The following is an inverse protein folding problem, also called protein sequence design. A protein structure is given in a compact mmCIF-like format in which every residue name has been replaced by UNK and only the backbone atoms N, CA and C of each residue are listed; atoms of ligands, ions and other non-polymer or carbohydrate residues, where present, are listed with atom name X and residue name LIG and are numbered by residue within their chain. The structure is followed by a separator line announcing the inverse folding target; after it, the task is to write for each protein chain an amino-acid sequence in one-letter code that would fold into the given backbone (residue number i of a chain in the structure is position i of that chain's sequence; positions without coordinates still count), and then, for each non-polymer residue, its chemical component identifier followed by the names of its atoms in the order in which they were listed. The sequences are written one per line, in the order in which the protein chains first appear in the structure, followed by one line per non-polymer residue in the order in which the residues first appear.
data_IF_840126204107
#
_entry.id   IF_840126204107
#
_cell.length_a   1.000
_cell.length_b   1.000
_cell.length_c   1.000
_cell.angle_alpha   90.00
_cell.angle_beta   90.00
_cell.angle_gamma   90.00
#
_symmetry.space_group_name_H-M   'P 1'
#
loop_
_entity.id
_entity.type
_entity.pdbx_description
1 polymer ?
#
# COMPACT_ATOMS: atom_id res chain seq x y z
N UNK A 1 -9.55 12.80 -32.30
CA UNK A 1 -9.00 11.46 -33.23
C UNK A 1 -8.24 10.69 -32.26
N UNK A 2 -8.63 9.70 -31.61
CA UNK A 2 -8.04 8.15 -31.26
C UNK A 2 -7.93 7.44 -32.21
N UNK A 3 -6.38 7.20 -32.11
CA UNK A 3 -5.75 6.01 -33.05
C UNK A 3 -5.83 4.68 -32.39
N UNK A 4 -7.21 4.08 -32.65
CA UNK A 4 -7.56 2.54 -32.22
C UNK A 4 -6.56 1.54 -33.04
N UNK A 5 -5.22 1.50 -32.13
CA UNK A 5 -4.23 0.72 -32.27
C UNK A 5 -4.54 -1.33 -32.39
N UNK A 6 -6.14 -1.07 -31.97
CA UNK A 6 -6.62 -2.65 -31.99
C UNK A 6 -7.27 -2.89 -33.43
N UNK A 7 -7.30 -1.90 -34.38
CA UNK A 7 -7.88 -1.96 -35.59
C UNK A 7 -6.56 -2.70 -36.92
N UNK A 8 -5.18 -1.71 -36.37
CA UNK A 8 -4.37 -1.89 -37.36
C UNK A 8 -3.29 -3.36 -37.31
N UNK A 9 -3.77 -4.21 -36.14
CA UNK A 9 -2.96 -5.30 -35.85
C UNK A 9 -3.93 -6.77 -36.45
N UNK A 10 -5.48 -6.53 -37.09
CA UNK A 10 -6.13 -7.79 -37.37
C UNK A 10 -5.45 -8.18 -38.66
N UNK A 11 -3.89 -8.39 -39.04
CA UNK A 11 -3.49 -8.83 -40.49
C UNK A 11 -2.59 -9.21 -39.94
N UNK A 12 -1.59 -9.06 -38.71
CA UNK A 12 -0.44 -9.59 -38.98
C UNK A 12 -0.16 -11.15 -38.61
N UNK A 13 0.78 -11.53 -39.63
CA UNK A 13 0.86 -12.98 -38.61
C UNK A 13 0.98 -13.47 -37.48
N UNK A 14 0.94 -14.84 -37.12
CA UNK A 14 1.21 -15.49 -35.78
C UNK A 14 2.66 -15.02 -35.68
N UNK A 15 3.19 -14.76 -36.18
CA UNK A 15 4.88 -14.62 -35.39
C UNK A 15 5.46 -13.65 -34.80
N UNK A 16 4.40 -12.85 -34.41
CA UNK A 16 5.05 -11.66 -33.50
C UNK A 16 3.86 -11.77 -32.18
N UNK A 17 4.38 -11.81 -30.87
CA UNK A 17 4.12 -11.77 -29.68
C UNK A 17 3.29 -9.74 -29.43
N UNK A 18 2.79 -9.68 -30.28
CA UNK A 18 1.63 -8.59 -29.93
C UNK A 18 0.75 -8.63 -28.61
N UNK A 19 1.48 -7.85 -27.34
CA UNK A 19 0.75 -7.23 -26.41
C UNK A 19 -0.05 -5.82 -26.37
N UNK A 20 -0.64 -5.91 -26.02
CA UNK A 20 -1.50 -4.60 -25.25
C UNK A 20 -0.33 -3.64 -24.43
N UNK A 21 -0.18 -2.69 -24.74
CA UNK A 21 0.81 -1.83 -23.99
C UNK A 21 0.69 -1.74 -22.82
N UNK A 22 -0.50 -1.59 -22.50
CA UNK A 22 -1.48 -1.32 -20.88
C UNK A 22 -1.08 -2.91 -19.70
N UNK A 23 -0.95 -3.74 -20.23
CA UNK A 23 -0.79 -5.58 -19.73
C UNK A 23 1.22 -5.31 -19.58
N UNK A 24 1.23 -4.86 -20.51
CA UNK A 24 3.24 -4.63 -20.31
C UNK A 24 3.44 -3.65 -19.19
N UNK A 25 2.07 -2.80 -19.21
CA UNK A 25 2.72 -2.11 -18.16
C UNK A 25 2.42 -2.28 -16.75
N UNK A 26 1.14 -2.98 -16.78
CA UNK A 26 0.89 -3.97 -15.49
C UNK A 26 2.01 -4.86 -15.16
N UNK A 27 2.14 -5.59 -15.97
CA UNK A 27 3.12 -6.53 -15.91
C UNK A 27 4.52 -6.19 -15.18
N UNK A 28 5.32 -5.07 -15.57
CA UNK A 28 6.47 -4.49 -15.34
C UNK A 28 6.50 -3.85 -14.12
N UNK A 29 5.15 -3.49 -13.65
CA UNK A 29 5.24 -2.88 -12.41
C UNK A 29 4.66 -4.04 -11.20
N UNK A 30 4.06 -4.79 -11.68
CA UNK A 30 3.93 -6.04 -10.73
C UNK A 30 5.44 -6.97 -10.41
N UNK A 31 6.52 -6.73 -11.22
CA UNK A 31 7.70 -7.25 -11.57
C UNK A 31 8.68 -6.78 -10.62
N UNK A 32 8.67 -5.58 -10.91
CA UNK A 32 9.72 -4.57 -10.81
C UNK A 32 8.86 -3.19 -9.32
N UNK A 33 9.04 -3.69 -8.34
CA UNK A 33 8.74 -3.02 -7.35
C UNK A 33 9.43 -2.44 -6.17
N UNK A 34 9.50 -1.07 -6.13
CA UNK A 34 10.53 -0.79 -5.18
C UNK A 34 9.90 -0.82 -3.67
N UNK A 35 10.67 -1.40 -2.33
CA UNK A 35 9.78 -0.87 -1.52
C UNK A 35 10.73 0.00 -0.84
N UNK A 36 9.83 1.43 0.37
CA UNK A 36 10.48 2.05 1.19
C UNK A 36 10.02 1.77 2.47
N UNK A 37 11.03 1.63 2.79
CA UNK A 37 11.45 0.89 4.48
C UNK A 37 10.69 2.22 5.41
N UNK A 38 9.63 1.89 6.09
CA UNK A 38 8.79 2.53 7.32
C UNK A 38 8.52 1.50 8.66
N UNK A 39 10.02 1.05 8.88
CA UNK A 39 10.11 0.43 10.01
C UNK A 39 9.76 1.05 11.57
N UNK A 40 9.18 0.85 11.78
CA UNK A 40 8.65 1.92 13.25
C UNK A 40 8.42 1.10 14.76
N UNK A 41 8.31 -0.12 14.43
CA UNK A 41 8.50 -1.36 15.63
C UNK A 41 9.08 -2.67 15.26
N UNK A 42 8.61 -3.65 15.95
CA UNK A 42 8.99 -5.21 16.37
C UNK A 42 8.68 -5.71 14.50
N UNK A 43 7.41 -5.03 13.49
CA UNK A 43 7.50 -5.98 12.67
C UNK A 43 8.63 -5.31 11.45
N UNK A 44 9.26 -4.49 12.15
CA UNK A 44 10.67 -3.59 10.91
C UNK A 44 11.51 -4.99 11.26
N UNK A 45 11.54 -5.92 12.37
CA UNK A 45 12.51 -7.09 12.06
C UNK A 45 12.33 -8.05 11.29
N UNK A 46 10.98 -8.13 11.01
CA UNK A 46 10.61 -9.75 10.33
C UNK A 46 10.62 -8.52 8.98
N UNK A 47 10.29 -7.86 8.61
CA UNK A 47 10.30 -7.02 6.86
C UNK A 47 11.65 -7.23 6.67
N UNK A 48 13.09 -6.92 7.76
CA UNK A 48 14.16 -6.72 7.33
C UNK A 48 14.58 -9.09 7.42
N UNK A 49 13.79 -9.46 7.79
CA UNK A 49 14.19 -10.75 7.84
C UNK A 49 13.60 -11.10 6.39
N UNK A 50 12.43 -10.85 6.35
CA UNK A 50 12.58 -11.37 4.72
C UNK A 50 13.12 -10.73 3.47
N UNK A 51 13.95 -9.84 4.00
CA UNK A 51 14.89 -9.27 3.02
C UNK A 51 16.06 -10.39 2.89
N UNK A 52 16.41 -11.24 4.29
CA UNK A 52 17.45 -11.83 4.10
C UNK A 52 17.70 -13.29 3.30
N UNK A 53 18.68 -13.99 3.28
CA UNK A 53 19.25 -15.05 2.52
C UNK A 53 18.32 -15.78 2.24
N UNK A 54 17.57 -16.43 4.22
CA UNK A 54 16.41 -17.50 3.49
C UNK A 54 15.17 -17.14 3.13
N UNK A 55 14.65 -16.44 3.12
CA UNK A 55 13.55 -15.44 2.31
C UNK A 55 13.66 -14.74 0.93
N UNK A 56 14.38 -13.80 1.10
CA UNK A 56 15.21 -13.24 -0.14
C UNK A 56 13.91 -12.75 -1.22
N UNK A 57 13.44 -11.57 -0.73
CA UNK A 57 12.50 -10.90 -1.70
C UNK A 57 12.94 -10.53 -3.57
N UNK A 58 14.19 -10.56 -3.19
CA UNK A 58 14.76 -10.03 -5.01
C UNK A 58 14.31 -11.19 -5.84
N UNK A 59 13.79 -12.30 -5.57
CA UNK A 59 13.15 -13.14 -6.63
C UNK A 59 11.60 -12.44 -6.47
N UNK A 60 10.96 -12.04 -6.21
CA UNK A 60 9.72 -11.17 -6.04
C UNK A 60 9.73 -9.81 -7.07
N UNK A 61 11.35 -9.19 -7.38
CA UNK A 61 11.31 -8.20 -7.76
C UNK A 61 11.34 -7.00 -7.08
N UNK A 62 11.95 -6.83 -5.37
CA UNK A 62 11.53 -6.14 -4.36
C UNK A 62 12.95 -6.49 -3.48
N UNK A 63 14.25 -6.66 -4.33
CA UNK A 63 15.65 -6.68 -3.72
C UNK A 63 15.64 -5.21 -2.93
N UNK A 64 15.10 -4.09 -3.58
CA UNK A 64 15.88 -2.95 -3.45
C UNK A 64 15.07 -2.09 -2.15
N UNK A 65 15.27 -2.40 -1.34
CA UNK A 65 14.39 -1.08 -0.65
C UNK A 65 15.20 0.28 -0.15
N UNK A 66 14.25 1.04 -0.59
CA UNK A 66 15.07 2.24 -1.08
C UNK A 66 14.40 3.48 0.63
N UNK A 67 15.22 4.11 1.11
CA UNK A 67 15.25 5.00 1.89
C UNK A 67 14.42 6.35 1.72
N UNK A 68 14.70 6.47 0.43
CA UNK A 68 14.12 8.04 -0.57
C UNK A 68 12.66 7.46 -1.01
N UNK A 69 11.43 7.99 -0.30
CA UNK A 69 10.29 8.16 -0.56
C UNK A 69 10.19 8.45 -2.21
N UNK A 70 10.96 9.41 -3.03
CA UNK A 70 10.87 9.38 -4.27
C UNK A 70 11.26 8.69 -5.01
N UNK A 71 12.29 7.46 -4.77
CA UNK A 71 12.18 5.84 -5.31
C UNK A 71 11.50 5.12 -5.28
N UNK A 72 10.41 4.84 -4.72
CA UNK A 72 9.77 3.94 -3.61
C UNK A 72 8.77 3.81 -4.75
N UNK A 73 7.66 2.73 -4.95
CA UNK A 73 6.39 2.41 -5.29
C UNK A 73 5.17 1.68 -4.45
N UNK A 74 6.14 0.67 -3.27
CA UNK A 74 5.70 0.63 -1.94
C UNK A 74 6.11 1.17 -0.94
N UNK A 75 4.92 1.67 -0.41
CA UNK A 75 5.09 1.94 1.32
C UNK A 75 4.80 0.92 2.23
N UNK A 76 5.71 -0.27 3.22
CA UNK A 76 5.54 -1.04 4.07
C UNK A 76 5.27 -0.32 5.29
N UNK A 77 4.43 0.09 5.78
CA UNK A 77 4.24 0.63 7.44
C UNK A 77 4.54 -0.71 8.23
N UNK A 78 5.23 -0.56 8.98
CA UNK A 78 5.72 -1.98 9.50
C UNK A 78 5.53 -2.31 11.52
N UNK A 79 4.31 -1.79 11.78
CA UNK A 79 4.19 -1.74 13.54
C UNK A 79 3.65 -0.36 13.83
N UNK A 80 3.96 0.03 15.16
CA UNK A 80 2.69 0.76 15.76
C UNK A 80 3.29 2.53 15.18
N UNK A 81 2.33 3.36 14.96
CA UNK A 81 2.15 4.60 14.35
C UNK A 81 1.81 5.62 15.63
N UNK A 82 2.85 6.58 16.26
CA UNK A 82 2.37 7.27 17.07
C UNK A 82 1.66 8.77 16.44
N UNK A 83 0.44 9.06 17.40
CA UNK A 83 -0.30 10.41 16.77
C UNK A 83 1.16 11.62 16.07
N UNK A 84 2.60 11.44 17.10
CA UNK A 84 2.93 12.26 16.16
C UNK A 84 4.24 12.15 15.49
N UNK A 85 4.03 10.76 15.03
CA UNK A 85 4.36 10.15 13.49
C UNK A 85 3.17 10.31 12.54
N UNK A 86 2.13 10.29 12.72
CA UNK A 86 1.50 10.22 11.95
C UNK A 86 1.44 11.77 10.75
N UNK A 87 1.66 13.01 10.84
CA UNK A 87 2.23 13.51 9.73
C UNK A 87 2.80 13.28 9.13
N UNK A 88 4.06 12.81 9.85
CA UNK A 88 5.37 12.65 9.12
C UNK A 88 5.17 11.40 7.83
N UNK A 89 4.21 10.27 8.52
CA UNK A 89 3.79 9.26 7.75
C UNK A 89 3.11 9.46 6.36
N UNK A 90 1.98 10.76 6.93
CA UNK A 90 1.41 11.10 5.58
C UNK A 90 1.98 12.27 4.91
N UNK A 91 3.48 12.66 5.07
CA UNK A 91 4.39 13.74 4.21
C UNK A 91 5.30 12.81 3.13
N UNK A 92 5.91 12.21 4.12
CA UNK A 92 6.58 10.66 3.32
C UNK A 92 5.66 9.92 1.93
N UNK A 93 4.40 9.86 1.91
CA UNK A 93 3.18 8.69 1.29
C UNK A 93 2.64 10.13 -0.11
N UNK A 94 3.18 11.70 0.49
CA UNK A 94 2.97 12.24 -0.56
C UNK A 94 4.03 12.51 -1.43
N UNK A 95 4.87 12.43 -1.01
CA UNK A 95 6.57 12.48 -1.64
C UNK A 95 7.05 11.33 -2.70
N UNK A 96 6.24 9.92 -2.53
CA UNK A 96 6.07 8.77 -2.99
C UNK A 96 5.68 9.44 -4.43
N UNK A 97 5.88 9.02 -5.29
CA UNK A 97 5.62 9.18 -6.85
C UNK A 97 4.03 7.89 -7.46
N UNK A 98 3.08 8.58 -8.40
CA UNK A 98 2.59 7.99 -8.84
C UNK A 98 2.55 6.69 -9.77
N UNK A 99 2.50 5.81 -9.78
CA UNK A 99 1.19 4.76 -9.14
C UNK A 99 2.15 4.61 -7.65
N UNK A 100 1.56 4.62 -6.36
CA UNK A 100 2.04 4.39 -5.20
C UNK A 100 0.94 3.35 -4.29
N UNK A 101 1.48 2.03 -3.55
CA UNK A 101 0.85 1.41 -2.87
C UNK A 101 1.16 0.91 -1.48
N UNK A 102 0.26 0.64 -0.50
CA UNK A 102 0.44 0.96 0.95
C UNK A 102 0.06 -0.49 1.36
N UNK A 103 1.45 -1.47 2.18
CA UNK A 103 1.00 -2.06 2.75
C UNK A 103 1.05 -1.99 3.90
N UNK A 104 0.20 -2.26 5.06
CA UNK A 104 -0.41 -2.26 6.19
C UNK A 104 0.47 -3.06 7.08
N UNK A 105 1.49 -3.68 7.78
CA UNK A 105 2.06 -4.30 8.39
C UNK A 105 2.07 -4.94 9.96
N UNK A 106 1.38 -6.08 10.12
CA UNK A 106 1.16 -5.73 11.81
C UNK A 106 -0.45 -5.47 11.71
N UNK A 107 -0.62 -6.17 12.99
CA UNK A 107 -2.14 -5.81 14.26
C UNK A 107 -1.82 -4.04 13.83
N UNK A 108 -0.68 -3.75 14.68
CA UNK A 108 -0.45 -2.09 15.01
C UNK A 108 -0.61 -1.18 14.26
N UNK A 109 -0.15 -1.45 12.88
CA UNK A 109 -0.76 -0.71 12.07
C UNK A 109 -1.86 -0.70 11.17
N UNK A 110 -2.58 -2.21 11.45
CA UNK A 110 -3.79 -2.13 11.01
C UNK A 110 -4.88 -1.39 12.13
N UNK A 111 -4.94 -1.75 13.13
CA UNK A 111 -5.93 -1.45 13.93
C UNK A 111 -5.64 -0.88 15.47
N UNK A 112 -4.22 -0.23 15.56
CA UNK A 112 -3.63 -0.24 16.90
C UNK A 112 -3.34 -1.12 17.88
N UNK A 113 -3.43 -2.55 17.48
CA UNK A 113 -3.83 -4.17 18.26
C UNK A 113 -3.81 -4.05 19.92
N UNK A 114 -3.00 -4.38 20.42
CA UNK A 114 -3.13 -4.55 22.09
C UNK A 114 -2.88 -3.14 22.56
N UNK A 115 -2.28 -1.89 21.44
CA UNK A 115 -1.98 -0.38 22.20
C UNK A 115 -3.23 0.41 21.93
N UNK A 116 -4.76 0.05 22.71
CA UNK A 116 -5.54 1.36 22.92
C UNK A 116 -5.17 2.01 23.79
N UNK A 117 -4.30 3.24 23.45
CA UNK A 117 -4.42 4.63 23.60
C UNK A 117 -4.26 5.83 22.75
N UNK A 118 -4.50 7.31 23.74
CA UNK A 118 -4.65 8.01 22.57
C UNK A 118 -3.02 8.52 22.57
N UNK A 119 -2.47 7.85 22.81
CA UNK A 119 -0.93 7.87 21.61
C UNK A 119 -0.66 7.89 20.47
N UNK A 120 -1.28 6.87 20.34
CA UNK A 120 -0.77 5.83 19.69
C UNK A 120 -2.23 5.78 17.86
N UNK A 121 -2.16 5.99 16.60
CA UNK A 121 -3.13 5.91 15.78
C UNK A 121 -3.38 4.42 16.12
N UNK A 122 -4.86 4.32 15.44
CA UNK A 122 -5.68 2.99 15.56
C UNK A 122 -5.95 2.61 14.51
N UNK A 123 -5.05 2.27 13.29
CA UNK A 123 -5.14 2.14 12.07
C UNK A 123 -4.61 3.04 11.09
N UNK A 124 -3.71 2.61 10.22
CA UNK A 124 -2.68 3.43 9.17
C UNK A 124 -3.96 3.99 8.35
N UNK A 125 -4.81 3.15 8.16
CA UNK A 125 -5.70 3.54 7.12
C UNK A 125 -6.66 5.30 7.45
N UNK A 126 -6.33 4.91 8.79
CA UNK A 126 -6.93 6.87 8.72
C UNK A 126 -5.92 8.06 8.16
N UNK A 127 -4.81 7.98 8.02
CA UNK A 127 -3.77 8.62 7.64
C UNK A 127 -3.81 8.45 6.11
N UNK A 128 -3.28 7.27 5.82
CA UNK A 128 -3.02 6.87 4.23
C UNK A 128 -3.90 5.68 3.78
N UNK A 129 -3.98 6.19 2.34
CA UNK A 129 -4.79 4.87 1.54
C UNK A 129 -4.46 3.81 1.79
N UNK A 130 -4.34 2.46 2.28
CA UNK A 130 -3.62 1.25 2.71
C UNK A 130 -4.68 0.36 1.54
N UNK A 131 -3.89 -0.65 0.94
CA UNK A 131 -4.07 -1.15 -0.34
C UNK A 131 -4.45 -2.89 -0.21
N UNK A 132 -3.18 -3.28 0.89
CA UNK A 132 -2.99 -4.83 1.53
C UNK A 132 -2.97 -4.60 3.09
N UNK A 133 -3.83 -5.49 3.51
CA UNK A 133 -3.27 -5.37 5.05
C UNK A 133 -2.40 -6.90 5.41
N UNK A 134 -0.92 -7.10 6.02
CA UNK A 134 -0.34 -8.34 6.52
C UNK A 134 -1.03 -8.87 8.05
N UNK A 135 -1.62 -9.21 8.26
CA UNK A 135 -2.31 -9.58 9.37
C UNK A 135 -0.85 -10.31 10.49
N UNK A 136 -0.68 -10.16 11.66
CA UNK A 136 0.21 -10.88 12.63
C UNK A 136 0.51 -9.81 13.36
N UNK A 137 0.94 -10.15 14.90
CA UNK A 137 2.02 -9.80 15.80
C UNK A 137 3.38 -10.61 16.44
N UNK A 138 4.31 -10.14 15.45
CA UNK A 138 4.05 -9.46 14.20
C UNK A 138 3.95 -10.56 13.15
N UNK A 139 3.38 -10.32 11.74
CA UNK A 139 3.79 -11.26 11.04
C UNK A 139 4.69 -11.82 10.79
N UNK A 140 4.80 -12.82 10.43
CA UNK A 140 6.18 -13.75 9.84
C UNK A 140 6.41 -13.19 8.65
N UNK A 141 7.59 -13.47 8.20
CA UNK A 141 8.38 -13.16 6.61
C UNK A 141 7.05 -13.57 5.23
N UNK A 142 6.97 -14.87 5.63
CA UNK A 142 6.14 -15.73 4.66
C UNK A 142 4.59 -14.94 4.48
N UNK A 143 4.18 -14.13 5.82
CA UNK A 143 2.73 -13.44 5.72
C UNK A 143 3.41 -12.52 5.10
N UNK A 144 4.37 -11.68 4.94
CA UNK A 144 4.50 -10.28 3.96
C UNK A 144 4.72 -10.24 2.81
N UNK A 145 5.70 -11.80 2.12
CA UNK A 145 5.61 -12.17 1.42
C UNK A 145 4.26 -12.21 0.45
N UNK A 146 3.50 -13.20 1.48
CA UNK A 146 1.78 -13.17 0.21
C UNK A 146 1.37 -12.28 0.17
N UNK A 147 1.72 -11.29 1.25
CA UNK A 147 0.90 -9.88 1.29
C UNK A 147 1.57 -8.85 -0.18
N UNK A 148 2.76 -9.26 -0.24
CA UNK A 148 3.40 -8.94 -1.30
C UNK A 148 2.72 -9.47 -2.97
N UNK A 149 2.66 -10.55 -2.68
CA UNK A 149 2.47 -11.27 -4.14
C UNK A 149 0.71 -10.86 -4.38
N UNK A 150 -0.13 -11.00 -3.64
CA UNK A 150 -1.44 -10.49 -3.64
C UNK A 150 -1.40 -9.00 -3.94
N UNK A 151 -0.44 -8.00 -3.75
CA UNK A 151 -0.57 -6.80 -3.95
C UNK A 151 -0.30 -6.74 -5.85
N UNK A 152 0.73 -7.57 -6.01
CA UNK A 152 1.04 -7.94 -7.50
C UNK A 152 0.11 -8.19 -8.44
N UNK A 153 -0.66 -9.38 -7.36
CA UNK A 153 -1.96 -10.17 -8.33
C UNK A 153 -3.21 -8.93 -8.64
N UNK A 154 -3.05 -7.96 -7.55
CA UNK A 154 -4.22 -7.15 -7.42
C UNK A 154 -3.93 -5.56 -8.86
N UNK A 155 -2.49 -5.15 -9.14
CA UNK A 155 -1.62 -4.90 -9.68
C UNK A 155 -1.78 -5.08 -11.28
N UNK A 156 -1.72 -6.31 -11.53
CA UNK A 156 -1.87 -7.28 -12.81
C UNK A 156 -3.28 -7.20 -13.26
N UNK A 157 -4.39 -7.21 -12.12
CA UNK A 157 -5.81 -7.16 -12.52
C UNK A 157 -6.38 -6.24 -12.84
N UNK A 158 -5.56 -5.28 -12.16
CA UNK A 158 -6.24 -3.33 -12.41
C UNK A 158 -7.47 -3.30 -11.33
N UNK A 159 -7.64 -4.05 -10.54
CA UNK A 159 -8.64 -4.16 -9.47
C UNK A 159 -8.08 -3.35 -8.67
N UNK A 160 -7.29 -2.78 -8.22
CA UNK A 160 -6.74 -1.42 -7.19
C UNK A 160 -7.69 -0.04 -7.82
N UNK A 161 -6.91 -0.14 -9.37
CA UNK A 161 -7.54 0.97 -10.02
C UNK A 161 -9.24 1.12 -9.97
N UNK A 162 -9.86 0.63 -9.40
CA UNK A 162 -10.96 -0.05 -9.91
C UNK A 162 -11.23 0.45 -8.12
N UNK A 163 -10.98 -0.11 -7.42
CA UNK A 163 -11.57 0.09 -6.27
C UNK A 163 -11.16 1.49 -5.46
N UNK A 164 -10.06 1.94 -6.20
CA UNK A 164 -10.03 3.65 -5.58
C UNK A 164 -10.65 4.30 -6.42
N UNK A 165 -11.08 4.66 -7.66
CA UNK A 165 -11.61 4.72 -8.27
C UNK A 165 -13.40 4.85 -7.24
N UNK A 166 -13.88 3.84 -7.50
CA UNK A 166 -15.36 3.78 -6.61
C UNK A 166 -15.28 3.90 -5.02
N UNK A 167 -14.02 4.06 -4.50
CA UNK A 167 -14.09 4.22 -2.97
C UNK A 167 -13.83 6.07 -2.98
N UNK A 168 -13.33 6.45 -3.97
CA UNK A 168 -12.65 8.09 -4.11
C UNK A 168 -11.45 8.44 -3.14
N UNK A 169 -10.75 6.94 -2.85
CA UNK A 169 -9.82 7.26 -1.84
C UNK A 169 -8.45 7.58 -2.73
N UNK A 170 -9.13 8.06 -4.16
CA UNK A 170 -7.48 8.76 -4.75
C UNK A 170 -7.35 10.81 -4.48
N UNK A 171 -8.79 11.21 -3.87
CA UNK A 171 -9.19 12.32 -3.36
C UNK A 171 -8.47 12.27 -1.92
N UNK A 172 -7.86 13.15 -1.60
CA UNK A 172 -7.20 13.87 -0.19
C UNK A 172 -8.39 12.74 1.00
N UNK A 173 -7.58 12.75 2.11
CA UNK A 173 -7.68 12.15 3.04
C UNK A 173 -7.52 13.15 3.72
N UNK A 174 -8.59 14.39 3.88
CA UNK A 174 -8.30 16.04 4.65
C UNK A 174 -7.94 15.38 6.10
N UNK A 175 -6.30 16.05 6.44
CA UNK A 175 -6.17 15.89 7.63
C UNK A 175 -6.92 16.09 9.17
N UNK A 176 -7.80 15.85 9.39
CA UNK A 176 -8.03 16.45 10.47
C UNK A 176 -6.74 17.15 11.45
N UNK A 177 -7.33 18.55 11.50
CA UNK A 177 -6.83 19.43 12.62
C UNK A 177 -5.95 18.54 13.94
N UNK A 178 -5.00 18.97 14.07
CA UNK A 178 -4.10 18.26 14.88
C UNK A 178 -5.01 18.29 16.31
N UNK A 179 -5.80 17.12 17.00
CA UNK A 179 -6.99 17.43 17.93
C UNK A 179 -8.27 16.75 17.70
N UNK A 180 -9.05 16.50 16.84
CA UNK A 180 -9.45 15.93 16.82
C UNK A 180 -9.26 14.28 16.50
N UNK A 181 -9.53 13.17 17.20
CA UNK A 181 -9.72 11.61 16.41
C UNK A 181 -11.25 11.56 16.31
N UNK A 182 -11.17 11.83 14.23
CA UNK A 182 -12.31 11.15 14.34
C UNK A 182 -12.85 9.80 14.23
N UNK A 183 -13.09 9.54 15.00
CA UNK A 183 -13.70 8.07 15.23
C UNK A 183 -14.57 8.23 13.74
N UNK A 184 -14.19 7.57 12.69
CA UNK A 184 -14.65 6.81 11.50
C UNK A 184 -15.51 6.06 11.86
N UNK A 185 -17.05 6.44 11.65
CA UNK A 185 -17.43 5.47 12.07
C UNK A 185 -17.25 4.26 11.17
N UNK A 186 -18.16 2.97 11.91
CA UNK A 186 -17.64 1.74 11.07
C UNK A 186 -19.11 1.45 10.27
N UNK A 187 -19.20 1.14 8.82
CA UNK A 187 -20.35 1.34 8.07
C UNK A 187 -21.35 0.41 8.78
N UNK A 188 -22.42 1.62 9.16
CA UNK A 188 -23.44 1.43 10.19
C UNK A 188 -23.78 1.64 11.41
N UNK A 189 -22.56 2.65 11.96
CA UNK A 189 -22.90 3.15 13.96
C UNK A 189 -23.26 4.56 13.40
N UNK A 190 -24.72 4.94 13.85
CA UNK A 190 -24.95 6.17 13.89
C UNK A 190 -24.36 7.22 14.54
N UNK A 191 -24.16 8.42 13.80
CA UNK A 191 -23.10 9.73 14.11
C UNK A 191 -23.98 10.08 15.53
N UNK A 192 -22.25 10.68 16.22
CA UNK A 192 -23.05 10.90 17.73
C UNK A 192 -24.12 12.51 17.63
N UNK A 193 -24.99 12.34 18.38
CA UNK A 193 -25.39 13.77 18.02
C UNK A 193 -24.82 15.10 18.60
N UNK A 194 -24.88 16.06 18.05
CA UNK A 194 -23.98 17.44 17.82
C UNK A 194 -24.70 18.03 19.72
N UNK A 195 -23.71 17.67 20.63
CA UNK A 195 -23.23 18.57 21.82
C UNK A 195 -23.77 20.25 21.14
N UNK A 196 -24.70 21.03 21.27
CA UNK A 196 -25.45 22.46 20.80
C UNK A 196 -24.42 23.38 22.35
#
# INVERSE_FOLDING_TARGET
MGWDVSKGLEGLDHNFLTGKLEDFVKWSRSRSSWGATFGLACCALEMMAAGGAHYDLARFGMEVFRASPRQADIMIVAGRVSQKMAPVLRQIHDQMMEPKWVISMGVCASTGGMFNNYALLQGVDQVVPVDVYAPGCPPGPETLIHSINTLHELIRSGELTRRRAATGRGAEVAIGQPGHATHSARPGEPAPAGSA
#
